data_IF_626804175703
#
_entry.id   IF_626804175703
#
_cell.length_a   1.000
_cell.length_b   1.000
_cell.length_c   1.000
_cell.angle_alpha   90.00
_cell.angle_beta   90.00
_cell.angle_gamma   90.00
#
_symmetry.space_group_name_H-M   'P 1'
#
loop_
_entity.id
_entity.type
_entity.pdbx_description
1 polymer ?
#
# COMPACT_ATOMS: atom_id res chain seq x y z
N UNK A 1 1.41 5.88 -1.06
CA UNK A 1 3.05 6.03 -0.18
C UNK A 1 3.03 5.77 1.26
N UNK A 2 3.24 4.76 1.93
CA UNK A 2 3.28 4.68 3.45
C UNK A 2 4.02 5.35 4.10
N UNK A 3 3.29 6.38 4.96
CA UNK A 3 3.95 7.16 6.23
C UNK A 3 5.16 6.76 7.00
N UNK A 4 5.07 5.77 7.16
CA UNK A 4 6.05 4.78 8.27
C UNK A 4 6.61 4.09 7.36
N UNK A 5 7.93 3.89 7.18
CA UNK A 5 8.93 3.00 6.97
C UNK A 5 8.90 1.86 8.21
N UNK A 6 9.22 0.45 7.56
CA UNK A 6 9.00 -0.51 8.41
C UNK A 6 8.02 -1.28 8.55
N UNK A 7 7.24 -1.71 7.65
CA UNK A 7 5.85 -2.24 7.68
C UNK A 7 5.59 -3.48 7.11
N UNK A 8 4.85 -4.52 7.10
CA UNK A 8 4.49 -5.45 6.48
C UNK A 8 3.13 -5.88 6.66
N UNK A 9 2.78 -6.21 5.50
CA UNK A 9 1.31 -6.00 5.22
C UNK A 9 0.79 -7.28 4.20
N UNK A 10 -0.52 -7.84 4.51
CA UNK A 10 -1.21 -8.78 3.46
C UNK A 10 -1.95 -7.90 2.14
N UNK A 11 -1.93 -8.75 0.97
CA UNK A 11 -2.56 -8.59 0.21
C UNK A 11 -2.99 -9.67 -1.30
N UNK A 12 -4.01 -10.18 -0.60
CA UNK A 12 -4.16 -11.56 -1.40
C UNK A 12 -3.52 -12.49 -0.02
N UNK A 13 -2.76 -13.32 -0.92
CA UNK A 13 -2.44 -14.47 0.17
C UNK A 13 -0.33 -13.52 -0.46
N UNK A 14 -0.56 -12.58 -1.01
CA UNK A 14 1.05 -11.77 -0.96
C UNK A 14 1.53 -11.40 0.26
N UNK A 15 2.71 -11.09 1.12
CA UNK A 15 3.30 -10.78 1.81
C UNK A 15 4.02 -9.29 1.40
N UNK A 16 3.14 -8.35 1.91
CA UNK A 16 3.93 -7.05 0.63
C UNK A 16 4.93 -6.61 2.14
N UNK A 17 6.00 -5.41 1.79
CA UNK A 17 6.64 -4.69 3.12
C UNK A 17 6.85 -3.65 2.16
N UNK A 18 7.18 -2.20 3.53
CA UNK A 18 7.72 -1.73 3.16
C UNK A 18 9.30 -0.96 4.04
N UNK A 19 10.10 -0.96 3.43
CA UNK A 19 11.66 -1.26 4.69
C UNK A 19 12.95 -0.18 4.29
N UNK A 20 12.84 0.73 5.34
CA UNK A 20 14.26 2.00 5.22
C UNK A 20 15.44 1.13 5.29
N UNK A 21 15.40 -0.22 5.69
CA UNK A 21 16.61 -0.69 5.80
C UNK A 21 17.13 -1.81 4.94
N UNK A 22 17.80 -2.46 4.52
CA UNK A 22 18.07 -3.73 4.12
C UNK A 22 17.82 -4.77 5.20
N UNK A 23 17.03 -6.08 4.75
CA UNK A 23 16.49 -6.71 5.95
C UNK A 23 17.72 -8.16 5.17
N UNK A 24 17.60 -8.76 6.64
CA UNK A 24 19.00 -9.87 6.72
C UNK A 24 18.14 -11.14 6.91
N UNK A 25 17.14 -11.19 7.70
CA UNK A 25 16.23 -12.03 8.63
C UNK A 25 14.96 -11.23 8.72
N UNK A 26 13.85 -12.66 8.06
CA UNK A 26 12.26 -12.22 8.46
C UNK A 26 11.58 -13.46 9.21
N UNK A 27 10.83 -12.92 10.13
CA UNK A 27 9.67 -13.97 10.72
C UNK A 27 8.72 -13.26 11.21
N UNK A 28 7.54 -14.00 10.91
CA UNK A 28 6.18 -13.51 11.48
C UNK A 28 5.39 -14.54 11.09
N UNK A 29 4.49 -14.97 12.02
CA UNK A 29 2.65 -15.28 12.39
C UNK A 29 1.97 -15.15 11.36
N UNK A 30 1.02 -15.81 10.68
CA UNK A 30 -0.13 -15.65 10.06
C UNK A 30 -0.82 -15.88 10.53
N UNK A 31 -1.96 -15.28 10.87
CA UNK A 31 -3.38 -14.83 11.86
C UNK A 31 -4.58 -15.63 11.09
N UNK A 32 -5.28 -16.56 11.43
CA UNK A 32 -6.59 -17.08 11.66
C UNK A 32 -7.03 -18.12 10.29
N UNK A 33 -5.50 -18.37 9.35
CA UNK A 33 -5.21 -19.50 8.42
C UNK A 33 -4.16 -20.25 8.76
N UNK A 34 -4.47 -21.31 7.59
CA UNK A 34 -3.15 -22.52 7.92
C UNK A 34 -2.16 -22.09 6.85
N UNK A 35 -0.99 -22.29 6.89
CA UNK A 35 0.05 -21.76 6.22
C UNK A 35 0.21 -22.83 5.63
N UNK A 36 0.22 -23.70 4.04
CA UNK A 36 0.45 -24.47 3.44
C UNK A 36 2.22 -24.64 2.66
N UNK A 37 2.26 -23.38 2.37
CA UNK A 37 3.32 -22.69 1.81
C UNK A 37 4.27 -21.68 1.79
N UNK A 38 5.44 -21.23 1.41
CA UNK A 38 5.71 -19.55 1.70
C UNK A 38 7.12 -19.94 0.74
N UNK A 39 6.51 -19.05 -0.29
CA UNK A 39 7.96 -18.92 -1.09
C UNK A 39 7.81 -17.85 -2.57
N UNK A 40 8.75 -17.40 -3.11
CA UNK A 40 8.73 -15.81 -3.92
C UNK A 40 9.16 -14.89 -3.66
N UNK A 41 8.29 -13.90 -4.32
CA UNK A 41 9.16 -12.77 -3.83
C UNK A 41 10.49 -12.12 -3.55
N UNK A 42 10.76 -10.85 -2.70
CA UNK A 42 12.24 -10.69 -2.64
C UNK A 42 12.28 -11.44 -1.71
N UNK A 43 12.51 -12.09 -1.05
CA UNK A 43 13.26 -12.64 -0.15
C UNK A 43 13.73 -14.08 -1.12
N UNK A 44 13.13 -14.66 -2.10
CA UNK A 44 13.63 -15.68 -2.94
C UNK A 44 14.83 -15.24 -4.03
N UNK A 45 14.23 -13.82 -4.59
CA UNK A 45 14.77 -13.11 -5.48
C UNK A 45 16.49 -12.83 -4.83
N UNK A 46 16.28 -12.47 -4.06
CA UNK A 46 17.78 -12.39 -3.21
C UNK A 46 18.19 -13.29 -2.48
N UNK A 47 18.00 -14.59 -2.54
CA UNK A 47 18.96 -15.76 -2.38
C UNK A 47 17.99 -16.07 -0.49
N UNK A 48 17.17 -15.34 -0.17
CA UNK A 48 16.89 -16.30 1.01
C UNK A 48 16.45 -18.01 1.10
N UNK A 49 16.87 -18.41 2.16
CA UNK A 49 15.92 -19.57 2.41
C UNK A 49 14.85 -19.52 2.95
N UNK A 50 13.05 -19.21 2.47
CA UNK A 50 12.48 -19.62 3.23
C UNK A 50 11.44 -20.93 3.65
N UNK A 51 11.21 -20.52 4.81
CA UNK A 51 10.70 -22.03 5.71
C UNK A 51 9.14 -21.65 6.20
N UNK A 52 8.55 -22.49 6.28
CA UNK A 52 7.10 -22.42 7.10
C UNK A 52 6.88 -23.53 8.01
N UNK A 53 5.97 -22.82 8.58
CA UNK A 53 4.78 -24.09 9.46
C UNK A 53 3.63 -23.47 9.29
N UNK A 54 2.72 -24.93 9.97
CA UNK A 54 1.01 -24.09 9.71
C UNK A 54 0.74 -23.14 9.95
N UNK A 55 2.09 -21.75 11.30
CA UNK A 55 1.99 -20.44 11.56
C UNK A 55 2.32 -19.75 11.25
N UNK A 56 4.02 -20.12 11.23
CA UNK A 56 5.28 -18.83 10.86
C UNK A 56 5.88 -19.28 9.83
N UNK A 57 6.47 -18.23 9.06
CA UNK A 57 7.13 -18.14 7.97
C UNK A 57 8.48 -17.48 8.53
N UNK A 58 9.64 -18.15 8.03
CA UNK A 58 11.17 -17.90 8.33
C UNK A 58 11.84 -17.66 7.09
N UNK A 59 12.58 -16.75 7.15
CA UNK A 59 13.21 -15.93 6.20
C UNK A 59 14.19 -15.78 6.14
N UNK A 60 15.97 -16.31 5.78
CA UNK A 60 16.82 -16.05 6.19
C UNK A 60 18.23 -16.65 4.60
N UNK A 61 19.28 -16.02 5.03
CA UNK A 61 20.39 -16.40 4.07
C UNK A 61 21.41 -17.23 4.57
N UNK A 62 21.70 -18.07 3.82
CA UNK A 62 23.36 -18.77 4.32
C UNK A 62 24.55 -18.12 4.06
N UNK A 63 24.50 -17.48 2.76
CA UNK A 63 25.31 -16.50 1.83
C UNK A 63 25.65 -15.19 2.92
N UNK A 64 24.92 -14.45 3.49
CA UNK A 64 24.51 -13.09 3.94
C UNK A 64 24.38 -12.36 2.81
N UNK A 65 23.02 -12.89 2.12
CA UNK A 65 22.29 -11.99 1.29
C UNK A 65 21.56 -11.01 2.08
N UNK A 66 20.62 -9.78 1.21
CA UNK A 66 19.99 -8.96 1.78
C UNK A 66 18.92 -8.77 0.98
N UNK A 67 17.51 -8.28 1.85
CA UNK A 67 16.98 -7.59 0.56
C UNK A 67 16.88 -5.97 0.84
N UNK A 68 17.25 -5.34 -0.30
CA UNK A 68 17.67 -4.08 0.09
C UNK A 68 16.51 -3.21 0.21
N UNK A 69 16.51 -2.09 1.08
CA UNK A 69 15.82 -1.04 1.08
C UNK A 69 14.60 -0.47 0.39
N UNK A 70 13.71 -0.65 0.56
CA UNK A 70 11.92 -0.53 -0.58
C UNK A 70 11.41 -0.90 0.19
N UNK A 71 10.47 -1.42 -1.30
CA UNK A 71 9.18 -1.74 -0.88
C UNK A 71 8.58 -2.85 -2.87
N UNK A 72 8.08 -3.71 -1.94
CA UNK A 72 7.69 -5.12 -3.00
C UNK A 72 6.69 -5.96 -2.15
N UNK A 73 7.18 -7.25 -2.85
CA UNK A 73 6.30 -8.59 -2.28
C UNK A 73 7.44 -9.45 -1.52
N UNK A 74 7.49 -9.54 -0.57
CA UNK A 74 8.32 -10.18 0.17
C UNK A 74 8.70 -11.56 0.24
N UNK A 75 7.26 -12.04 0.68
CA UNK A 75 6.85 -13.56 0.14
C UNK A 75 5.55 -13.71 -0.11
N UNK A 76 5.27 -14.80 -1.25
CA UNK A 76 4.16 -15.14 -1.42
C UNK A 76 3.57 -16.49 -0.69
N UNK A 77 2.67 -16.63 -0.27
CA UNK A 77 1.96 -17.60 0.62
C UNK A 77 0.53 -18.66 0.02
N UNK A 78 0.73 -19.84 0.31
CA UNK A 78 0.09 -21.06 0.10
C UNK A 78 -0.97 -21.27 1.20
N UNK A 79 -1.75 -20.57 1.25
CA UNK A 79 -2.74 -20.61 2.42
C UNK A 79 -4.41 -21.52 2.44
N UNK A 80 -4.62 -22.19 3.59
CA UNK A 80 -5.87 -22.70 3.95
C UNK A 80 -6.81 -22.12 4.95
N UNK A 81 -7.70 -20.74 4.25
CA UNK A 81 -8.34 -20.23 5.29
C UNK A 81 -8.41 -18.94 4.22
N UNK A 82 -8.77 -17.85 5.01
CA UNK A 82 -8.27 -16.24 5.09
C UNK A 82 -7.77 -15.59 6.09
N UNK A 83 -6.55 -15.18 5.98
CA UNK A 83 -5.62 -14.64 6.84
C UNK A 83 -6.17 -13.46 7.22
N UNK A 84 -6.36 -12.95 8.41
CA UNK A 84 -7.30 -11.47 8.82
C UNK A 84 -6.14 -11.05 8.85
N UNK A 85 -4.38 -11.19 9.34
CA UNK A 85 -3.50 -10.25 9.96
C UNK A 85 -2.10 -11.06 9.69
N UNK A 86 -0.82 -10.06 10.39
CA UNK A 86 0.14 -10.64 10.47
C UNK A 86 0.54 -10.25 11.64
N UNK A 87 0.86 -11.50 12.56
CA UNK A 87 1.26 -10.93 14.19
C UNK A 87 3.10 -11.88 14.42
N UNK A 88 4.00 -11.39 15.86
CA UNK A 88 4.84 -11.74 15.61
C UNK A 88 6.07 -11.36 15.32
N UNK A 89 5.97 -10.51 14.63
CA UNK A 89 6.83 -10.02 13.56
C UNK A 89 8.31 -9.73 13.72
N UNK A 90 9.16 -10.02 13.57
CA UNK A 90 10.74 -10.28 13.57
C UNK A 90 11.95 -9.85 12.29
N UNK A 91 11.75 -8.80 12.49
CA UNK A 91 12.92 -8.52 11.05
C UNK A 91 14.31 -7.88 12.12
N UNK A 92 15.11 -8.33 11.23
CA UNK A 92 16.48 -8.27 11.55
C UNK A 92 17.35 -7.58 10.01
N UNK A 93 18.54 -7.04 10.26
CA UNK A 93 19.39 -6.22 9.33
C UNK A 93 19.90 -7.11 9.33
N UNK A 94 21.56 -6.85 8.32
CA UNK A 94 22.28 -8.06 7.69
C UNK A 94 23.06 -7.98 8.84
N UNK A 95 23.25 -7.32 9.48
CA UNK A 95 24.51 -7.12 11.00
C UNK A 95 23.54 -7.96 12.06
N UNK A 96 22.49 -8.48 11.78
CA UNK A 96 21.47 -9.09 12.81
C UNK A 96 21.06 -7.89 14.29
N UNK A 97 21.37 -6.91 13.51
CA UNK A 97 20.07 -5.56 14.62
C UNK A 97 18.76 -5.98 14.79
N UNK A 98 18.10 -5.65 15.27
CA UNK A 98 16.28 -6.04 14.91
C UNK A 98 15.60 -4.64 14.31
N UNK A 99 14.88 -4.72 13.60
CA UNK A 99 14.24 -3.65 12.90
C UNK A 99 12.72 -3.84 13.36
N UNK A 100 12.72 -2.28 13.59
CA UNK A 100 11.09 -2.57 14.42
C UNK A 100 10.15 -2.26 12.76
N UNK A 101 9.43 -3.06 12.95
CA UNK A 101 8.77 -3.32 11.79
C UNK A 101 7.16 -3.56 12.05
N UNK A 102 6.57 -3.47 11.50
CA UNK A 102 4.71 -3.33 12.27
C UNK A 102 4.04 -3.50 11.21
N UNK A 103 3.02 -4.60 11.83
CA UNK A 103 2.20 -5.19 10.30
C UNK A 103 0.83 -4.14 10.42
N UNK A 104 0.68 -3.36 8.94
CA UNK A 104 -0.37 -2.45 8.29
C UNK A 104 -1.55 -2.99 8.04
N UNK A 105 -2.62 -2.91 8.67
CA UNK A 105 -3.96 -3.58 8.33
C UNK A 105 -4.63 -2.94 7.06
N UNK A 106 -3.67 -2.26 6.49
CA UNK A 106 -4.00 -2.10 4.93
C UNK A 106 -5.71 -1.28 4.69
N UNK A 107 -6.24 -0.73 5.76
CA UNK A 107 -6.98 -0.24 5.72
C UNK A 107 -6.73 1.44 5.69
N UNK A 108 -7.18 2.72 4.98
CA UNK A 108 -7.50 3.40 5.79
C UNK A 108 -6.03 4.01 6.25
N UNK A 109 -4.89 4.18 5.96
CA UNK A 109 -4.22 5.64 6.67
C UNK A 109 -4.96 7.13 7.28
N UNK A 110 -5.96 6.96 7.15
CA UNK A 110 -6.69 8.30 7.06
C UNK A 110 -7.52 8.23 8.45
N UNK A 111 -7.03 8.79 9.09
CA UNK A 111 -7.63 8.46 10.62
C UNK A 111 -8.27 9.58 10.90
N UNK A 112 -8.81 10.57 9.94
CA UNK A 112 -10.13 11.52 9.54
C UNK A 112 -11.18 10.29 9.00
N UNK A 113 -10.94 9.01 8.19
CA UNK A 113 -11.64 8.70 6.97
C UNK A 113 -11.86 9.34 6.23
N UNK A 114 -11.54 10.64 5.82
CA UNK A 114 -12.28 11.21 4.48
C UNK A 114 -10.91 11.33 3.50
N UNK A 115 -11.24 10.95 2.42
CA UNK A 115 -10.81 10.68 1.02
C UNK A 115 -10.86 11.78 -0.03
N UNK A 116 -9.96 12.38 -0.77
CA UNK A 116 -10.33 13.50 -1.55
C UNK A 116 -10.25 11.78 -3.22
N UNK A 117 -11.24 12.82 -3.84
CA UNK A 117 -11.72 12.38 -5.11
C UNK A 117 -10.11 11.74 -5.79
N UNK A 118 -9.10 12.32 -5.47
CA UNK A 118 -7.75 11.68 -5.93
C UNK A 118 -7.17 10.58 -4.70
N UNK A 119 -8.08 9.77 -4.13
CA UNK A 119 -7.85 8.80 -3.02
C UNK A 119 -6.57 9.07 -2.33
N UNK A 120 -6.43 10.82 -1.81
CA UNK A 120 -5.32 10.89 -0.61
C UNK A 120 -6.41 11.50 0.37
N UNK A 121 -5.68 10.82 1.57
CA UNK A 121 -6.21 11.09 3.15
C UNK A 121 -5.87 12.60 2.63
N UNK A 122 -7.14 12.99 3.63
CA UNK A 122 -7.35 14.61 4.03
C UNK A 122 -6.46 15.18 2.81
N UNK A 123 -6.73 14.95 1.94
CA UNK A 123 -6.54 15.67 0.83
C UNK A 123 -7.22 16.86 0.29
N UNK A 124 -6.62 17.80 -0.40
CA UNK A 124 -7.62 18.96 -0.89
C UNK A 124 -8.22 18.88 -2.83
N UNK A 125 -7.53 17.62 -3.03
CA UNK A 125 -8.32 17.54 -4.24
C UNK A 125 -9.89 17.25 -4.38
N UNK A 126 -10.10 18.28 -5.38
CA UNK A 126 -11.82 18.34 -5.73
C UNK A 126 -12.18 18.41 -7.00
N UNK A 127 -13.31 17.36 -7.07
CA UNK A 127 -13.96 17.66 -8.49
C UNK A 127 -14.49 18.65 -8.92
N UNK A 128 -14.12 18.89 -10.28
CA UNK A 128 -14.70 20.03 -11.08
C UNK A 128 -16.37 19.76 -11.96
N UNK A 129 -16.65 20.78 -12.63
CA UNK A 129 -17.95 20.27 -12.62
C UNK A 129 -18.01 19.57 -14.17
N UNK A 130 -16.86 19.27 -14.64
CA UNK A 130 -16.42 17.95 -15.32
C UNK A 130 -16.69 16.61 -15.07
N UNK A 131 -16.36 16.62 -13.65
CA UNK A 131 -16.20 15.07 -12.62
C UNK A 131 -14.82 14.88 -12.57
N UNK A 132 -14.07 15.72 -12.88
CA UNK A 132 -12.56 15.63 -13.37
C UNK A 132 -11.67 15.55 -11.87
N UNK A 133 -10.94 15.23 -11.26
CA UNK A 133 -10.95 15.07 -10.19
C UNK A 133 -9.67 15.90 -10.05
N UNK A 134 -9.54 17.37 -9.58
CA UNK A 134 -8.35 18.28 -9.69
C UNK A 134 -8.52 18.91 -10.87
N UNK A 135 -9.42 19.12 -11.67
CA UNK A 135 -9.76 19.31 -12.59
C UNK A 135 -9.79 21.10 -12.33
N UNK A 136 -9.92 22.42 -13.72
CA UNK A 136 -9.79 23.39 -13.36
C UNK A 136 -11.28 24.36 -14.24
N UNK A 137 -11.99 22.98 -14.63
CA UNK A 137 -13.29 23.60 -15.18
C UNK A 137 -14.19 24.13 -13.81
N UNK A 138 -14.66 25.20 -14.47
CA UNK A 138 -15.81 25.69 -13.67
C UNK A 138 -17.21 25.77 -14.68
N UNK A 139 -18.00 26.24 -13.90
CA UNK A 139 -19.02 26.48 -14.31
C UNK A 139 -19.50 28.11 -14.90
N UNK A 140 -20.05 28.10 -15.66
CA UNK A 140 -20.23 30.12 -16.26
C UNK A 140 -21.30 30.45 -15.89
N UNK A 141 -21.45 31.82 -16.14
CA UNK A 141 -22.79 31.97 -15.10
C UNK A 141 -24.28 31.89 -15.87
N UNK A 142 -24.29 30.94 -16.63
CA UNK A 142 -25.02 30.14 -17.32
C UNK A 142 -25.69 28.58 -17.00
N UNK A 143 -24.83 28.00 -16.03
CA UNK A 143 -24.67 26.84 -14.87
C UNK A 143 -23.93 26.17 -16.12
N UNK A 144 -22.80 26.16 -17.49
CA UNK A 144 -22.77 25.14 -18.00
C UNK A 144 -21.20 25.01 -17.72
N UNK A 145 -20.67 23.45 -17.12
CA UNK A 145 -19.21 23.14 -17.00
C UNK A 145 -18.12 23.81 -17.96
N UNK A 146 -17.54 24.41 -17.76
CA UNK A 146 -16.17 24.82 -18.69
C UNK A 146 -16.89 25.95 -20.33
N UNK A 147 -17.92 26.65 -20.03
CA UNK A 147 -19.19 27.36 -20.86
C UNK A 147 -17.87 28.76 -20.87
N UNK A 148 -18.34 29.20 -22.23
CA UNK A 148 -18.29 30.85 -22.22
C UNK A 148 -18.56 31.94 -21.74
N UNK A 149 -19.59 31.49 -21.00
CA UNK A 149 -20.44 32.19 -20.06
C UNK A 149 -21.79 33.39 -21.52
N UNK A 150 -22.08 34.17 -20.84
CA UNK A 150 -22.86 34.95 -22.10
C UNK A 150 -22.56 35.57 -22.60
N UNK A 151 -22.56 35.49 -24.19
CA UNK A 151 -21.48 35.64 -25.34
C UNK A 151 -21.92 37.69 -25.49
N UNK A 152 -21.04 37.94 -26.04
CA UNK A 152 -20.78 39.70 -25.90
C UNK A 152 -22.09 39.78 -26.97
N UNK A 153 -22.86 40.67 -25.64
CA UNK A 153 -23.86 41.55 -26.47
C UNK A 153 -25.33 40.93 -26.07
N UNK A 154 -25.55 39.59 -25.74
CA UNK A 154 -26.63 39.56 -24.95
C UNK A 154 -26.73 39.81 -23.11
N UNK A 155 -27.82 39.35 -23.13
CA UNK A 155 -28.28 39.86 -21.86
C UNK A 155 -28.80 38.10 -20.70
N UNK A 156 -28.57 37.26 -21.51
CA UNK A 156 -29.12 35.75 -21.12
C UNK A 156 -28.50 34.85 -21.49
N UNK A 157 -28.27 33.57 -21.19
CA UNK A 157 -27.55 32.56 -21.39
C UNK A 157 -28.94 32.15 -22.68
N UNK A 158 -29.65 32.53 -23.22
CA UNK A 158 -30.80 31.79 -24.41
C UNK A 158 -30.33 32.53 -25.65
N UNK A 159 -29.26 33.97 -25.26
CA UNK A 159 -28.51 34.71 -26.43
C UNK A 159 -29.70 35.89 -26.75
N UNK A 160 -30.75 36.61 -25.73
CA UNK A 160 -31.41 37.57 -25.90
C UNK A 160 -30.31 38.63 -25.93
#
# INVERSE_FOLDING_TARGET
>A
MFKNSNNIYLLGNNVLYNSSDAIGGIQFNVDDATILGASGGDAAANGFTVSSSSTTVLGFSFTGASIPSGCGTLVELTLDGDATGLSSIVMSSPSGVALDFSYYEGGDDCESGVYDCAGVCDGAAVEDCAGDCGGSAVEDECGECGGDGIADGACDCDGN
#
